data_IF_559095314274
#
_entry.id   IF_559095314274
#
_cell.length_a   1.000
_cell.length_b   1.000
_cell.length_c   1.000
_cell.angle_alpha   90.00
_cell.angle_beta   90.00
_cell.angle_gamma   90.00
#
_symmetry.space_group_name_H-M   'P 1'
#
loop_
_entity.id
_entity.type
_entity.pdbx_description
1 polymer ?
#
# COMPACT_ATOMS: atom_id res chain seq x y z
N UNK A 1 14.81 24.10 -1.89
CA UNK A 1 14.50 23.12 -1.00
C UNK A 1 13.51 22.94 -0.64
N UNK A 2 12.34 24.07 -0.68
CA UNK A 2 11.10 24.33 -0.88
C UNK A 2 10.16 24.01 -1.89
N UNK A 3 10.49 23.58 -3.39
CA UNK A 3 9.77 23.53 -4.18
C UNK A 3 9.32 21.79 -4.13
N UNK A 4 10.61 20.92 -3.54
CA UNK A 4 10.59 19.33 -3.07
C UNK A 4 9.14 19.11 -2.21
N UNK A 5 8.89 20.19 -1.00
CA UNK A 5 8.08 20.47 -0.03
C UNK A 5 7.12 20.82 -0.74
N UNK A 6 7.05 22.05 -1.71
CA UNK A 6 5.90 22.28 -1.96
C UNK A 6 5.18 21.39 -2.50
N UNK A 7 5.63 20.24 -3.58
CA UNK A 7 5.11 19.19 -4.40
C UNK A 7 5.00 18.14 -3.12
N UNK A 8 5.92 18.01 -2.36
CA UNK A 8 5.21 16.78 -1.39
C UNK A 8 3.96 17.40 -0.81
N UNK A 9 4.01 18.44 -0.20
CA UNK A 9 2.32 19.37 0.04
C UNK A 9 1.30 19.27 -0.98
N UNK A 10 1.60 19.63 -1.95
CA UNK A 10 0.42 19.29 -3.33
C UNK A 10 0.37 17.89 -3.73
N UNK A 11 1.02 17.19 -3.74
CA UNK A 11 0.68 15.95 -4.35
C UNK A 11 0.02 15.01 -3.29
N UNK A 12 -1.26 15.55 -3.51
CA UNK A 12 -2.24 14.38 -2.80
C UNK A 12 -2.36 13.25 -3.03
N UNK A 13 -1.66 11.97 -2.02
CA UNK A 13 -2.28 10.77 -2.28
C UNK A 13 -3.49 10.40 -2.71
N UNK A 14 -4.13 10.89 -3.30
CA UNK A 14 -5.58 10.44 -4.13
C UNK A 14 -4.95 10.70 -5.35
N UNK A 15 -4.42 11.83 -6.16
CA UNK A 15 -4.02 11.56 -7.35
C UNK A 15 -2.93 10.99 -7.74
N UNK A 16 -2.08 10.24 -6.54
CA UNK A 16 -0.56 9.30 -7.17
C UNK A 16 -1.77 8.04 -6.73
N UNK A 17 -2.27 7.70 -6.19
CA UNK A 17 -3.49 6.76 -6.19
C UNK A 17 -3.87 6.58 -7.43
N UNK A 18 -5.08 7.31 -7.76
CA UNK A 18 -5.51 7.61 -9.16
C UNK A 18 -4.71 7.43 -10.13
N UNK A 19 -3.38 8.16 -10.39
CA UNK A 19 -2.43 8.02 -11.44
C UNK A 19 -2.19 6.31 -11.92
N UNK A 20 -2.36 5.79 -10.39
CA UNK A 20 -1.65 4.09 -10.61
C UNK A 20 -2.58 3.62 -10.57
N UNK A 21 -3.46 3.29 -10.38
CA UNK A 21 -5.00 2.69 -10.81
C UNK A 21 -5.45 3.28 -12.45
N UNK A 22 -5.11 4.49 -12.96
CA UNK A 22 -5.15 4.62 -14.11
C UNK A 22 -4.53 3.69 -15.06
N UNK A 23 -3.16 3.45 -14.76
CA UNK A 23 -1.61 2.91 -15.37
C UNK A 23 -1.94 1.43 -15.62
N UNK A 24 -2.71 0.92 -14.08
CA UNK A 24 -2.64 -0.33 -13.80
C UNK A 24 -4.13 -0.99 -14.89
N UNK A 25 -5.11 -0.31 -14.73
CA UNK A 25 -6.69 -0.67 -15.60
C UNK A 25 -5.76 -0.71 -16.95
N UNK A 26 -5.15 0.90 -17.60
CA UNK A 26 -4.34 0.79 -18.74
C UNK A 26 -3.62 -0.35 -19.55
N UNK A 27 -2.76 -0.50 -18.28
CA UNK A 27 -1.82 -1.88 -18.47
C UNK A 27 -2.69 -2.79 -18.72
N UNK A 28 -3.86 -3.11 -17.87
CA UNK A 28 -4.81 -4.63 -17.96
C UNK A 28 -5.10 -5.11 -19.60
N UNK A 29 -4.99 -4.20 -20.08
CA UNK A 29 -5.27 -4.70 -21.78
C UNK A 29 -3.96 -5.30 -22.39
N UNK A 30 -2.86 -5.37 -21.53
CA UNK A 30 -2.01 -6.17 -22.06
C UNK A 30 -1.41 -7.03 -21.00
N UNK A 31 -0.39 -7.93 -21.14
CA UNK A 31 0.09 -8.41 -20.36
C UNK A 31 0.79 -7.72 -19.19
N UNK A 32 -0.36 -7.59 -17.97
CA UNK A 32 0.52 -6.80 -16.77
C UNK A 32 -0.28 -7.61 -15.72
N UNK A 33 0.80 -7.20 -14.24
CA UNK A 33 0.85 -7.87 -12.80
C UNK A 33 -0.94 -8.00 -12.62
N UNK A 34 -1.91 -8.35 -12.63
CA UNK A 34 -3.40 -8.37 -12.07
C UNK A 34 -3.51 -7.98 -10.15
N UNK A 35 -2.47 -7.98 -9.95
CA UNK A 35 -2.04 -7.66 -8.24
C UNK A 35 -2.20 -6.28 -7.82
N UNK A 36 -1.58 -5.52 -9.05
CA UNK A 36 -1.68 -4.11 -8.93
C UNK A 36 -2.69 -3.27 -8.54
N UNK A 37 -3.99 -3.82 -9.19
CA UNK A 37 -5.45 -3.16 -9.12
C UNK A 37 -5.77 -3.37 -8.01
N UNK A 38 -6.16 -4.51 -7.33
CA UNK A 38 -6.92 -4.64 -5.82
C UNK A 38 -5.84 -4.10 -4.94
N UNK A 39 -4.35 -3.87 -4.80
CA UNK A 39 -3.61 -3.02 -4.00
C UNK A 39 -3.74 -1.55 -4.13
N UNK A 40 -4.18 -0.71 -5.38
CA UNK A 40 -4.24 0.60 -5.42
C UNK A 40 -5.74 0.82 -5.26
N UNK A 41 -6.71 -0.50 -5.20
CA UNK A 41 -8.38 0.30 -5.20
C UNK A 41 -8.10 0.15 -3.20
N UNK A 42 -8.27 -0.67 -2.95
CA UNK A 42 -7.34 -0.71 -1.80
C UNK A 42 -6.59 0.34 -0.64
N UNK A 43 -5.44 1.09 -1.15
CA UNK A 43 -5.46 2.26 -0.91
C UNK A 43 -5.99 3.32 -1.66
N UNK A 44 -6.71 3.77 -2.31
CA UNK A 44 -8.30 4.76 -2.09
C UNK A 44 -8.85 4.65 -0.98
N UNK A 45 -9.55 3.04 -0.94
CA UNK A 45 -10.24 3.18 0.62
C UNK A 45 -9.49 3.54 1.60
N UNK A 46 -8.74 3.06 1.79
CA UNK A 46 -7.47 3.30 3.06
C UNK A 46 -7.26 4.48 3.31
N UNK A 47 -7.27 5.43 2.09
CA UNK A 47 -7.02 6.83 2.23
C UNK A 47 -8.22 7.65 2.57
N UNK A 48 -9.51 7.24 2.08
CA UNK A 48 -10.83 7.78 2.57
C UNK A 48 -11.11 7.65 4.06
N UNK A 49 -10.56 6.35 4.43
CA UNK A 49 -10.93 5.83 5.76
C UNK A 49 -10.22 6.73 6.64
N UNK A 50 -10.84 7.22 7.55
CA UNK A 50 -9.98 8.12 8.75
C UNK A 50 -10.68 7.54 10.35
N UNK A 51 -11.22 6.87 10.56
CA UNK A 51 -11.41 6.14 11.29
C UNK A 51 -10.22 5.46 12.34
N UNK A 52 -9.34 5.35 11.66
CA UNK A 52 -8.18 4.47 11.89
C UNK A 52 -7.10 4.61 10.78
N UNK A 53 -6.04 4.24 11.21
CA UNK A 53 -4.55 4.92 10.83
C UNK A 53 -3.98 3.19 10.11
N UNK A 54 -4.70 2.28 10.76
CA UNK A 54 -4.28 0.76 10.29
C UNK A 54 -4.39 0.52 9.34
N UNK A 55 -5.04 0.82 8.26
CA UNK A 55 -5.37 0.80 7.10
C UNK A 55 -4.39 1.14 6.15
N UNK A 56 -4.24 2.81 6.71
CA UNK A 56 -3.16 3.13 5.49
C UNK A 56 -1.96 2.71 5.67
N UNK A 57 -1.19 2.41 7.55
CA UNK A 57 0.14 1.60 7.37
C UNK A 57 -0.15 0.20 6.55
N UNK A 58 -0.99 -0.65 6.72
CA UNK A 58 -1.40 -1.69 5.89
C UNK A 58 -0.92 -1.71 4.14
N UNK A 59 -1.66 -0.90 3.92
CA UNK A 59 -1.99 -0.28 2.51
C UNK A 59 0.12 -0.17 2.35
N UNK A 60 0.28 1.07 2.63
CA UNK A 60 1.88 1.11 2.79
C UNK A 60 2.80 -0.01 2.71
N UNK A 61 2.20 -0.88 3.74
CA UNK A 61 3.22 -2.37 3.68
C UNK A 61 2.67 -3.26 2.49
N UNK A 62 1.89 -3.39 1.88
CA UNK A 62 1.20 -4.48 0.51
C UNK A 62 1.63 -3.13 -0.47
N UNK A 63 1.97 -1.94 -0.75
CA UNK A 63 2.66 -1.01 -1.79
C UNK A 63 4.23 -1.74 -1.56
N UNK A 64 4.72 -1.61 -0.23
CA UNK A 64 6.33 -1.83 -0.29
C UNK A 64 6.42 -3.25 -0.51
N UNK A 65 6.15 -4.39 -0.36
CA UNK A 65 5.78 -5.61 -1.11
C UNK A 65 5.54 -5.81 -2.37
N UNK A 66 4.58 -4.83 -3.00
CA UNK A 66 3.97 -4.95 -4.78
C UNK A 66 5.49 -4.32 -5.40
N UNK A 67 6.10 -3.33 -4.79
CA UNK A 67 7.54 -2.89 -5.54
C UNK A 67 8.59 -4.44 -6.07
N UNK A 68 8.40 -5.39 -4.62
CA UNK A 68 9.36 -6.81 -4.77
C UNK A 68 8.98 -7.84 -5.86
N UNK A 69 7.36 -7.71 -5.59
CA UNK A 69 6.48 -8.32 -6.71
C UNK A 69 7.22 -8.30 -8.10
N UNK A 70 6.84 -6.36 -8.44
CA UNK A 70 7.16 -6.21 -9.54
C UNK A 70 8.25 -6.36 -10.28
N UNK A 71 9.56 -6.38 -9.43
CA UNK A 71 11.11 -6.50 -9.50
C UNK A 71 10.95 -8.09 -10.18
N UNK A 72 10.16 -8.82 -9.63
CA UNK A 72 10.10 -10.66 -9.64
C UNK A 72 9.61 -10.46 -10.72
N UNK A 73 8.30 -10.43 -11.18
CA UNK A 73 7.50 -9.95 -12.53
C UNK A 73 8.54 -9.91 -14.12
N UNK A 74 9.37 -8.71 -13.79
CA UNK A 74 10.27 -8.58 -14.79
C UNK A 74 11.46 -9.46 -15.01
N UNK A 75 11.90 -9.83 -13.83
CA UNK A 75 12.72 -10.83 -13.86
C UNK A 75 12.00 -12.01 -14.77
N UNK A 76 11.25 -12.76 -14.33
CA UNK A 76 9.96 -13.91 -14.69
C UNK A 76 10.13 -13.79 -16.50
N UNK A 77 9.77 -12.58 -16.85
CA UNK A 77 9.12 -12.32 -18.71
C UNK A 77 10.07 -11.68 -19.15
N UNK A 78 11.11 -11.33 -18.79
CA UNK A 78 12.26 -10.78 -19.56
C UNK A 78 12.17 -11.61 -20.96
N UNK A 79 12.34 -12.70 -20.99
CA UNK A 79 12.33 -13.34 -21.87
C UNK A 79 11.22 -14.01 -23.13
N UNK A 80 9.95 -13.04 -22.62
CA UNK A 80 8.69 -13.68 -23.63
C UNK A 80 8.75 -12.37 -24.66
N UNK A 81 8.97 -13.34 -26.08
CA UNK A 81 8.41 -11.68 -27.46
C UNK A 81 7.26 -12.10 -27.70
N UNK A 82 6.34 -11.38 -26.77
CA UNK A 82 4.63 -11.33 -26.65
C UNK A 82 4.36 -10.36 -27.97
N UNK A 83 3.75 -9.80 -28.17
CA UNK A 83 3.29 -8.71 -29.37
C UNK A 83 2.12 -7.59 -27.98
N UNK A 84 2.80 -6.88 -27.61
CA UNK A 84 2.20 -6.13 -26.55
C UNK A 84 3.33 -6.05 -25.13
N UNK A 85 4.24 -6.83 -25.04
CA UNK A 85 4.56 -6.72 -24.10
C UNK A 85 5.88 -5.61 -23.67
N UNK A 86 6.02 -5.06 -24.65
CA UNK A 86 7.12 -3.38 -24.77
C UNK A 86 5.92 -2.45 -24.36
N UNK A 87 4.86 -2.73 -24.50
CA UNK A 87 3.80 -1.67 -23.59
C UNK A 87 3.57 -1.63 -21.95
N UNK A 88 3.04 -2.72 -21.93
CA UNK A 88 3.24 -3.43 -20.84
C UNK A 88 4.43 -3.02 -19.74
N UNK A 89 5.33 -3.62 -20.51
CA UNK A 89 6.85 -2.39 -19.60
C UNK A 89 6.83 -1.43 -19.41
N UNK A 90 6.64 -0.64 -20.49
CA UNK A 90 6.59 0.65 -20.39
C UNK A 90 5.67 1.16 -18.98
N UNK A 91 4.08 0.73 -19.14
CA UNK A 91 3.18 0.90 -18.13
C UNK A 91 3.80 0.44 -16.88
N UNK A 92 4.28 -0.55 -16.48
CA UNK A 92 4.69 -1.03 -14.99
C UNK A 92 6.15 -0.46 -14.97
N UNK A 93 7.12 0.00 -15.51
CA UNK A 93 7.82 0.52 -15.43
C UNK A 93 7.46 2.07 -15.14
N UNK A 94 7.06 2.41 -15.80
CA UNK A 94 6.26 3.98 -15.25
C UNK A 94 5.56 3.70 -13.85
N UNK A 95 4.30 2.95 -13.38
CA UNK A 95 4.50 2.33 -12.13
C UNK A 95 5.18 2.13 -11.32
N UNK A 96 6.48 1.63 -11.66
CA UNK A 96 7.59 0.96 -10.27
C UNK A 96 8.48 2.57 -9.87
N UNK A 97 8.61 3.40 -10.78
CA UNK A 97 9.28 4.86 -10.36
C UNK A 97 7.80 5.67 -9.60
N UNK A 98 6.75 5.73 -10.07
CA UNK A 98 5.97 6.36 -9.08
C UNK A 98 5.44 5.39 -7.74
N UNK A 99 6.06 4.55 -7.70
CA UNK A 99 5.81 3.58 -6.21
C UNK A 99 6.39 3.99 -5.38
N UNK A 100 7.86 4.22 -5.16
CA UNK A 100 8.57 5.45 -3.61
C UNK A 100 7.74 6.29 -3.76
N UNK A 101 7.41 6.83 -4.75
CA UNK A 101 7.49 8.34 -4.53
C UNK A 101 5.22 8.46 -3.42
N UNK A 102 4.82 7.40 -4.12
CA UNK A 102 3.38 6.94 -3.28
C UNK A 102 3.51 6.60 -1.69
N UNK A 103 4.50 5.52 -1.85
CA UNK A 103 5.23 5.15 -0.38
C UNK A 103 5.33 6.72 0.44
N UNK A 104 6.69 7.37 0.05
CA UNK A 104 6.49 8.47 0.92
C UNK A 104 5.74 9.35 1.51
N UNK A 105 4.91 9.82 0.28
CA UNK A 105 3.41 10.27 0.43
C UNK A 105 1.79 9.91 1.34
N UNK A 106 2.00 8.59 1.50
CA UNK A 106 1.64 7.60 2.06
C UNK A 106 2.34 7.84 4.00
N UNK A 107 3.30 7.80 4.13
CA UNK A 107 4.32 8.00 5.14
C UNK A 107 3.90 9.45 5.69
N UNK A 108 4.02 10.36 4.86
CA UNK A 108 3.52 12.10 5.19
C UNK A 108 2.24 11.76 5.59
N UNK A 109 1.40 11.06 4.97
CA UNK A 109 0.15 10.98 5.34
C UNK A 109 -0.30 10.22 6.80
N UNK A 110 0.13 9.27 7.25
CA UNK A 110 0.26 8.97 8.95
C UNK A 110 1.11 10.06 9.23
N UNK A 111 2.05 10.55 9.71
CA UNK A 111 2.63 11.77 9.76
C UNK A 111 1.72 12.79 10.33
N UNK A 112 0.80 13.04 9.10
CA UNK A 112 -0.07 14.21 9.38
C UNK A 112 -0.94 13.61 9.98
N UNK A 113 -1.62 12.41 10.38
CA UNK A 113 -2.53 11.98 11.02
C UNK A 113 -2.01 12.17 12.73
N UNK A 114 -0.56 12.08 12.89
CA UNK A 114 -0.32 12.37 14.16
C UNK A 114 0.31 10.51 14.67
N UNK A 115 0.41 9.64 13.69
CA UNK A 115 0.77 8.93 13.87
C UNK A 115 1.91 7.98 13.06
N UNK A 116 2.68 7.23 14.01
CA UNK A 116 3.92 7.17 13.86
C UNK A 116 4.33 5.38 12.73
N UNK A 117 4.66 5.12 11.82
CA UNK A 117 5.36 4.11 11.15
C UNK A 117 5.46 3.18 12.04
N UNK A 118 4.97 2.39 13.00
CA UNK A 118 5.31 1.20 13.43
C UNK A 118 5.04 0.04 12.19
N UNK A 119 5.79 -0.74 12.40
CA UNK A 119 5.62 -2.59 11.38
C UNK A 119 4.69 -3.39 12.22
N UNK A 120 3.05 -2.53 12.20
CA UNK A 120 2.53 -2.74 12.95
C UNK A 120 2.09 -4.25 12.67
N UNK A 121 1.39 -4.81 13.65
CA UNK A 121 1.25 -6.58 13.87
C UNK A 121 0.29 -6.61 12.79
N UNK A 122 0.51 -8.04 12.21
CA UNK A 122 -0.57 -8.08 11.28
C UNK A 122 -1.70 -8.45 11.99
N UNK A 123 -1.91 -8.87 13.37
CA UNK A 123 -3.39 -8.20 14.12
C UNK A 123 -4.01 -6.92 14.13
N UNK A 124 -3.26 -6.04 13.81
CA UNK A 124 -3.75 -4.62 13.78
C UNK A 124 -4.29 -4.39 12.68
N UNK A 125 -4.02 -5.32 11.47
CA UNK A 125 -4.92 -4.89 10.10
C UNK A 125 -6.42 -5.16 10.19
N UNK A 126 -7.16 -4.19 9.34
CA UNK A 126 -8.31 -3.75 9.25
C UNK A 126 -8.72 -5.08 8.95
N UNK A 127 -9.78 -5.30 10.06
CA UNK A 127 -10.43 -6.81 8.91
C UNK A 127 -9.60 -7.93 9.82
N UNK A 128 -8.47 -8.04 10.44
CA UNK A 128 -7.89 -8.63 11.06
C UNK A 128 -8.54 -9.33 12.12
N UNK A 129 -8.69 -10.77 13.13
CA UNK A 129 -9.60 -10.93 13.98
C UNK A 129 -8.90 -10.51 15.10
N UNK A 130 -9.27 -9.53 16.14
CA UNK A 130 -8.28 -8.83 16.94
C UNK A 130 -8.22 -9.99 18.40
N UNK A 131 -7.53 -10.49 18.91
CA UNK A 131 -6.93 -11.35 19.90
C UNK A 131 -8.10 -13.00 19.97
N UNK A 132 -7.90 -13.57 19.15
CA UNK A 132 -8.03 -14.97 19.81
C UNK A 132 -7.43 -14.92 21.58
N UNK A 133 -7.66 -14.87 22.56
CA UNK A 133 -7.59 -14.73 23.87
C UNK A 133 -7.09 -13.42 24.49
N UNK A 134 -8.29 -12.54 24.49
CA UNK A 134 -8.03 -11.87 25.34
C UNK A 134 -8.45 -12.67 27.23
N UNK A 135 -7.25 -13.27 27.60
CA UNK A 135 -7.44 -14.47 28.75
C UNK A 135 -8.43 -12.77 29.75
N UNK A 136 -9.48 -13.75 29.96
CA UNK A 136 -10.57 -13.15 30.99
C UNK A 136 -9.28 -13.09 32.33
N UNK A 137 -9.22 -11.59 32.81
CA UNK A 137 -8.62 -11.51 34.14
C UNK A 137 -8.99 -12.24 35.23
N UNK A 138 -8.71 -13.51 35.57
CA UNK A 138 -8.86 -14.35 36.20
C UNK A 138 -9.50 -13.54 37.38
N UNK A 139 -10.54 -12.73 37.73
CA UNK A 139 -10.61 -12.26 38.82
C UNK A 139 -10.65 -13.38 40.25
N UNK A 140 -9.22 -14.10 41.01
CA UNK A 140 -9.04 -15.20 41.94
C UNK A 140 -9.31 -14.02 42.73
N UNK A 141 -10.26 -14.22 43.54
CA UNK A 141 -10.24 -13.81 45.00
C UNK A 141 -9.61 -14.39 45.95
N UNK A 142 -8.23 -13.15 46.51
CA UNK A 142 -7.34 -14.15 47.43
C UNK A 142 -8.97 -13.37 48.70
N UNK A 143 -9.72 -12.62 48.88
CA UNK A 143 -10.22 -12.42 50.16
C UNK A 143 -10.99 -13.19 51.06
N UNK A 144 -10.42 -14.35 50.61
CA UNK A 144 -11.48 -15.39 51.97
C UNK A 144 -10.21 -16.32 52.77
N UNK A 145 -9.26 -15.83 53.24
CA UNK A 145 -8.48 -16.80 54.58
C UNK A 145 -8.44 -16.25 55.49
#
# INVERSE_FOLDING_TARGET
>A
MDALQNISQQTNLATLLGFHLGISLFGAVSTNPTYNIPIFFFGIWAFNYHESNSPIKTFTGCLGLSIFLDIIWFILHSGNNESGYTFALIMNIVSLITKPVTVFAAFNTIQNRGDSMNAGSWAEAPGSFPGAYQTVRDGENDDFA
#
